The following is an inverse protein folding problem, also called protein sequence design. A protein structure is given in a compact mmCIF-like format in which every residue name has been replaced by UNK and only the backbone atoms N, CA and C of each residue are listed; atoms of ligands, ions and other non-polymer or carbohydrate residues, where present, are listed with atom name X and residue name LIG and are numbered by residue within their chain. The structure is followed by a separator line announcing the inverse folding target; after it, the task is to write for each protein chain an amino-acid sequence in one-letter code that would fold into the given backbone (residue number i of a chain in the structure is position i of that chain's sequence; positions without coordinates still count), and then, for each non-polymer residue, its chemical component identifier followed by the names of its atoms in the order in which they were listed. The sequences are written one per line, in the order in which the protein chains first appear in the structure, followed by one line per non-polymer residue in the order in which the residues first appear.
data_IF_274980892267
#
_entry.id   IF_274980892267
#
_cell.length_a   1.000
_cell.length_b   1.000
_cell.length_c   1.000
_cell.angle_alpha   90.00
_cell.angle_beta   90.00
_cell.angle_gamma   90.00
#
_symmetry.space_group_name_H-M   'P 1'
#
loop_
_entity.id
_entity.type
_entity.pdbx_description
1 polymer ?
#
# COMPACT_ATOMS: atom_id res chain seq x y z
N UNK A 1 -2.23 -28.03 16.63
CA UNK A 1 -1.28 -27.43 14.94
C UNK A 1 -0.08 -26.61 16.30
N UNK A 2 0.92 -26.59 15.33
CA UNK A 2 1.83 -25.90 16.23
C UNK A 2 1.58 -23.99 16.11
N UNK A 3 2.17 -23.50 17.38
CA UNK A 3 2.09 -21.96 16.68
C UNK A 3 3.55 -21.46 15.97
N UNK A 4 2.53 -19.92 15.31
CA UNK A 4 3.80 -19.27 14.87
C UNK A 4 3.90 -17.98 14.94
N UNK A 5 5.07 -17.25 14.89
CA UNK A 5 4.44 -15.92 15.07
C UNK A 5 3.53 -15.39 13.18
N UNK A 6 3.06 -14.06 13.52
CA UNK A 6 2.68 -13.53 12.60
C UNK A 6 2.97 -11.97 12.72
N UNK A 7 3.25 -10.84 11.46
CA UNK A 7 4.14 -11.69 10.20
C UNK A 7 5.07 -12.41 10.62
N UNK A 8 5.40 -13.46 9.87
CA UNK A 8 6.15 -14.25 9.55
C UNK A 8 6.49 -15.39 7.78
N UNK A 9 7.81 -15.02 7.92
CA UNK A 9 7.75 -16.31 6.33
C UNK A 9 8.04 -17.49 7.16
N UNK A 10 7.86 -18.51 6.95
CA UNK A 10 7.13 -20.20 7.29
C UNK A 10 8.78 -20.68 7.03
N UNK A 11 9.59 -20.03 6.70
CA UNK A 11 10.90 -20.73 6.55
C UNK A 11 11.92 -20.28 7.68
N UNK A 12 11.67 -18.83 7.96
CA UNK A 12 12.43 -18.58 8.89
C UNK A 12 12.32 -19.22 10.38
N UNK A 13 10.58 -20.54 10.62
CA UNK A 13 10.28 -20.63 11.48
C UNK A 13 10.39 -22.26 11.31
N UNK A 14 10.96 -22.31 10.09
CA UNK A 14 11.40 -23.88 10.17
C UNK A 14 10.66 -24.66 9.72
N UNK A 15 9.60 -24.55 8.50
CA UNK A 15 8.20 -25.36 7.96
C UNK A 15 9.13 -25.83 6.66
N UNK A 16 10.06 -25.00 6.16
CA UNK A 16 10.44 -25.20 4.70
C UNK A 16 11.98 -23.95 4.53
N UNK A 17 12.41 -24.82 3.16
CA UNK A 17 13.82 -24.03 2.98
C UNK A 17 13.63 -22.71 2.35
N UNK A 18 14.06 -21.71 2.30
CA UNK A 18 14.59 -20.62 1.79
C UNK A 18 15.25 -20.90 0.31
N UNK A 19 14.80 -20.50 -0.44
CA UNK A 19 15.60 -21.01 -2.09
C UNK A 19 15.85 -19.02 -2.67
N UNK A 20 17.18 -19.29 -2.87
CA UNK A 20 17.64 -18.04 -3.83
C UNK A 20 17.57 -17.96 -5.27
N UNK A 21 16.59 -17.20 -5.74
CA UNK A 21 16.59 -17.65 -7.22
C UNK A 21 16.91 -16.26 -8.27
N UNK A 22 17.83 -16.01 -8.69
CA UNK A 22 17.63 -14.75 -9.54
C UNK A 22 16.75 -14.79 -10.62
N UNK A 23 17.53 -14.89 -11.79
CA UNK A 23 16.36 -14.85 -13.45
C UNK A 23 15.36 -16.06 -13.32
N UNK A 24 16.06 -17.74 -12.85
CA UNK A 24 14.90 -18.86 -13.52
C UNK A 24 13.98 -19.24 -12.12
N UNK A 25 12.91 -18.77 -12.56
CA UNK A 25 12.46 -19.66 -11.76
C UNK A 25 12.15 -20.99 -11.22
N UNK A 26 11.56 -20.86 -9.16
CA UNK A 26 11.76 -21.80 -8.83
C UNK A 26 11.07 -23.17 -9.24
N UNK A 27 10.21 -22.79 -10.38
CA UNK A 27 9.02 -23.92 -10.91
C UNK A 27 9.10 -23.94 -12.24
N UNK A 28 8.48 -25.08 -13.48
CA UNK A 28 8.87 -24.97 -14.50
C UNK A 28 7.85 -23.73 -14.95
N UNK A 29 8.58 -23.12 -15.94
CA UNK A 29 8.24 -21.80 -16.61
C UNK A 29 6.88 -22.27 -17.37
N UNK A 30 6.22 -22.62 -17.16
CA UNK A 30 4.77 -22.91 -17.95
C UNK A 30 3.55 -21.95 -17.65
N UNK A 31 3.55 -21.00 -17.96
CA UNK A 31 2.50 -20.56 -17.48
C UNK A 31 0.88 -20.89 -17.87
N UNK A 32 -0.49 -20.45 -17.33
CA UNK A 32 -0.35 -19.56 -16.00
C UNK A 32 -0.29 -21.06 -15.08
N UNK A 33 0.53 -21.89 -15.26
CA UNK A 33 0.04 -23.39 -14.21
C UNK A 33 1.56 -23.93 -13.41
N UNK A 34 0.72 -24.14 -12.40
CA UNK A 34 1.60 -24.46 -10.93
C UNK A 34 1.60 -25.50 -10.66
N UNK A 35 2.74 -26.63 -10.67
CA UNK A 35 2.72 -27.96 -9.73
C UNK A 35 1.96 -28.46 -8.76
N UNK A 36 0.79 -28.27 -8.55
CA UNK A 36 -0.49 -28.20 -7.21
C UNK A 36 0.10 -29.57 -6.66
N UNK A 37 0.56 -30.64 -7.07
CA UNK A 37 1.09 -31.83 -6.11
C UNK A 37 2.37 -31.42 -4.78
N UNK A 38 3.15 -30.62 -5.41
CA UNK A 38 3.99 -29.98 -5.12
C UNK A 38 4.41 -28.91 -4.41
N UNK A 39 3.34 -27.90 -4.45
CA UNK A 39 3.27 -26.20 -4.16
C UNK A 39 3.13 -26.50 -2.36
N UNK A 40 3.74 -25.94 -1.49
CA UNK A 40 3.69 -26.23 0.17
C UNK A 40 2.75 -25.13 0.04
N UNK A 41 1.97 -25.04 0.65
CA UNK A 41 0.75 -24.65 1.31
C UNK A 41 0.37 -24.51 3.23
N UNK A 42 0.82 -23.07 4.00
CA UNK A 42 0.59 -22.98 4.79
C UNK A 42 -0.83 -22.72 5.63
N UNK A 43 -1.15 -23.30 6.97
CA UNK A 43 -2.76 -23.17 7.02
C UNK A 43 -2.79 -22.35 8.31
N UNK A 44 -2.89 -20.93 8.34
CA UNK A 44 -2.83 -20.42 10.13
C UNK A 44 -4.27 -20.46 10.46
N UNK A 45 -4.80 -19.93 11.47
CA UNK A 45 -5.97 -20.15 12.19
C UNK A 45 -5.51 -19.22 13.52
N UNK A 46 -6.72 -17.97 13.42
CA UNK A 46 -6.76 -17.74 15.26
C UNK A 46 -7.84 -17.47 15.44
N UNK A 47 -8.39 -17.16 16.72
CA UNK A 47 -9.21 -17.17 17.32
C UNK A 47 -9.26 -15.68 17.86
N UNK A 48 -10.25 -15.24 17.87
CA UNK A 48 -10.21 -13.49 17.87
C UNK A 48 -11.63 -12.78 18.94
N UNK A 49 -11.37 -11.91 19.52
CA UNK A 49 -12.78 -11.63 20.93
C UNK A 49 -12.60 -10.02 20.05
N UNK A 50 -13.83 -9.74 19.31
CA UNK A 50 -14.88 -8.18 19.05
C UNK A 50 -15.14 -7.91 20.13
N UNK A 51 -14.96 -6.29 20.06
CA UNK A 51 -15.65 -5.84 20.60
C UNK A 51 -16.71 -5.26 20.94
N UNK A 52 -17.48 -4.99 21.85
CA UNK A 52 -18.66 -5.06 22.00
C UNK A 52 -19.58 -3.81 21.15
N UNK A 53 -18.70 -2.81 21.20
CA UNK A 53 -19.01 -1.74 20.19
C UNK A 53 -18.69 -1.47 19.06
N UNK A 54 -18.68 -2.58 18.24
CA UNK A 54 -18.54 -2.89 16.45
C UNK A 54 -19.63 -2.60 16.18
N UNK A 55 -20.65 -3.02 17.32
CA UNK A 55 -22.52 -3.62 16.50
C UNK A 55 -22.99 -2.60 15.60
N UNK A 56 -23.19 -2.63 14.45
CA UNK A 56 -23.87 -2.29 13.39
C UNK A 56 -22.92 -1.63 12.88
N UNK A 57 -21.71 -1.62 12.58
CA UNK A 57 -20.91 -1.24 11.81
C UNK A 57 -20.45 -2.34 10.67
N UNK A 58 -19.62 -1.61 9.80
CA UNK A 58 -19.14 -2.71 8.93
C UNK A 58 -17.67 -3.00 9.26
N UNK A 59 -17.02 -4.12 9.04
CA UNK A 59 -16.25 -5.43 9.76
C UNK A 59 -15.20 -5.32 8.77
N UNK A 60 -14.09 -5.17 8.37
CA UNK A 60 -13.26 -5.70 7.62
C UNK A 60 -12.14 -5.84 8.16
N UNK A 61 -11.22 -6.83 7.36
CA UNK A 61 -10.54 -7.87 7.72
C UNK A 61 -9.19 -7.51 6.92
N UNK A 62 -8.49 -6.80 7.12
CA UNK A 62 -6.84 -6.13 6.58
C UNK A 62 -6.12 -7.56 6.70
N UNK A 63 -5.29 -7.66 5.63
CA UNK A 63 -3.97 -8.68 5.69
C UNK A 63 -2.87 -7.64 4.90
N UNK A 64 -1.82 -7.36 5.43
CA UNK A 64 -1.23 -5.81 4.77
C UNK A 64 0.08 -6.49 3.49
N UNK A 65 0.09 -7.88 4.07
CA UNK A 65 1.19 -8.40 2.77
C UNK A 65 0.95 -10.16 2.74
N UNK A 66 0.85 -10.88 2.03
CA UNK A 66 1.06 -12.50 2.10
C UNK A 66 0.78 -12.76 0.65
N UNK A 67 1.78 -14.57 0.47
CA UNK A 67 1.66 -14.43 -0.47
C UNK A 67 2.61 -16.51 -0.64
N UNK A 68 2.34 -16.41 -2.02
CA UNK A 68 2.11 -15.73 -2.86
C UNK A 68 0.57 -15.45 -3.65
N UNK A 69 -0.31 -16.63 -3.44
CA UNK A 69 -1.60 -16.51 -3.15
C UNK A 69 -2.39 -17.20 -1.66
N UNK A 70 -3.52 -16.20 -1.53
CA UNK A 70 -4.74 -16.66 -0.24
C UNK A 70 -5.77 -16.61 -0.14
N UNK A 71 -6.48 -17.96 0.45
CA UNK A 71 -7.94 -17.71 0.99
C UNK A 71 -8.17 -17.19 2.28
N UNK A 72 -9.31 -16.97 2.22
CA UNK A 72 -9.60 -16.10 3.70
C UNK A 72 -10.93 -17.29 3.76
N UNK A 73 -11.19 -17.10 5.52
CA UNK A 73 -11.95 -17.91 6.12
C UNK A 73 -12.50 -17.58 7.54
N UNK A 74 -13.96 -16.77 8.00
CA UNK A 74 -14.19 -16.48 8.90
C UNK A 74 -15.37 -17.03 9.32
N UNK A 75 -15.20 -17.72 10.87
CA UNK A 75 -16.22 -18.96 11.24
C UNK A 75 -16.79 -19.89 10.46
N UNK A 76 -15.77 -20.24 9.61
CA UNK A 76 -15.46 -21.52 8.62
C UNK A 76 -16.28 -21.16 7.05
N UNK A 77 -16.75 -19.95 6.88
CA UNK A 77 -17.29 -19.48 5.55
C UNK A 77 -16.32 -18.68 4.88
N UNK A 78 -16.29 -18.86 3.71
CA UNK A 78 -15.16 -18.27 3.16
C UNK A 78 -15.30 -16.45 2.57
N UNK A 79 -14.80 -15.73 3.02
CA UNK A 79 -14.40 -14.14 2.68
C UNK A 79 -13.92 -14.06 1.71
N UNK A 80 -13.32 -14.73 1.07
CA UNK A 80 -12.58 -14.59 0.00
C UNK A 80 -11.11 -15.18 -0.90
N UNK A 81 -10.56 -14.58 -1.86
CA UNK A 81 -8.82 -14.91 -2.32
C UNK A 81 -8.23 -13.47 -2.99
N UNK A 82 -7.32 -13.39 -2.82
CA UNK A 82 -6.16 -12.49 -2.75
C UNK A 82 -4.94 -13.40 -3.55
N UNK A 83 -4.11 -12.39 -4.38
CA UNK A 83 -2.78 -12.66 -5.31
C UNK A 83 -2.42 -10.98 -4.97
N UNK A 84 -1.03 -10.87 -5.20
CA UNK A 84 -0.06 -9.67 -5.12
C UNK A 84 0.47 -9.97 -3.97
N UNK A 85 1.64 -10.34 -3.47
CA UNK A 85 2.62 -10.51 -2.42
C UNK A 85 2.90 -9.21 -1.60
N UNK A 86 2.64 -8.04 -1.96
CA UNK A 86 3.43 -7.36 -1.93
C UNK A 86 2.61 -5.73 -1.43
N UNK A 87 1.34 -6.06 -1.70
CA UNK A 87 0.34 -5.00 -1.31
C UNK A 87 -1.21 -5.45 -0.62
N UNK A 88 -1.63 -4.97 0.41
CA UNK A 88 -2.37 -5.03 0.96
C UNK A 88 -3.87 -5.66 0.47
N UNK A 89 -4.78 -6.23 1.25
CA UNK A 89 -6.03 -7.07 0.68
C UNK A 89 -6.97 -6.75 1.83
N UNK A 90 -8.09 -6.30 1.66
CA UNK A 90 -9.17 -5.87 2.16
C UNK A 90 -10.24 -6.94 2.36
N UNK A 91 -10.73 -7.48 3.42
CA UNK A 91 -12.52 -8.06 3.17
C UNK A 91 -13.26 -7.78 3.82
N UNK A 92 -14.50 -7.52 3.53
CA UNK A 92 -16.00 -7.31 3.97
C UNK A 92 -16.07 -8.50 4.68
N UNK A 93 -16.01 -8.69 6.01
CA UNK A 93 -16.35 -9.75 6.94
C UNK A 93 -17.33 -9.78 7.74
N UNK A 94 -18.35 -8.47 7.52
CA UNK A 94 -19.47 -8.34 8.67
C UNK A 94 -20.65 -8.83 8.84
N UNK A 95 -20.67 -9.78 7.42
CA UNK A 95 -21.51 -10.89 7.53
C UNK A 95 -20.96 -12.15 7.92
N UNK A 96 -19.85 -12.12 8.17
CA UNK A 96 -19.23 -13.96 8.94
C UNK A 96 -18.89 -13.73 9.98
N UNK A 97 -19.01 -12.36 10.76
CA UNK A 97 -18.30 -12.31 12.01
C UNK A 97 -19.78 -12.20 13.15
N UNK A 98 -19.73 -12.50 14.19
CA UNK A 98 -20.36 -12.33 15.46
C UNK A 98 -20.09 -11.71 16.69
N UNK A 99 -20.69 -11.04 17.66
CA UNK A 99 -20.41 -10.38 18.88
C UNK A 99 -19.32 -11.44 19.86
N UNK A 100 -18.59 -11.14 20.02
CA UNK A 100 -17.74 -11.93 20.64
C UNK A 100 -16.48 -12.66 20.31
N UNK A 101 -16.55 -13.77 20.51
CA UNK A 101 -15.99 -14.90 20.09
C UNK A 101 -15.71 -15.09 18.59
N UNK A 102 -14.80 -15.43 17.64
CA UNK A 102 -14.69 -15.58 16.01
C UNK A 102 -13.62 -16.26 15.79
N UNK A 103 -13.59 -16.76 14.65
CA UNK A 103 -12.23 -17.61 14.27
C UNK A 103 -11.81 -16.92 13.00
N UNK A 104 -10.77 -16.73 12.97
CA UNK A 104 -10.25 -16.66 11.39
C UNK A 104 -8.86 -17.10 11.04
N UNK A 105 -8.70 -18.14 9.83
CA UNK A 105 -8.21 -19.03 9.11
C UNK A 105 -8.20 -18.61 7.84
N UNK A 106 -6.86 -18.60 7.32
CA UNK A 106 -6.01 -18.02 6.17
C UNK A 106 -5.36 -19.61 5.23
N UNK A 107 -4.97 -19.67 4.23
CA UNK A 107 -4.79 -20.83 3.70
C UNK A 107 -3.77 -19.87 2.83
N UNK A 108 -2.46 -19.66 2.63
CA UNK A 108 -1.31 -19.27 1.64
C UNK A 108 -0.73 -20.40 0.39
N UNK A 109 -0.83 -20.05 -0.59
CA UNK A 109 -0.09 -20.99 -0.96
C UNK A 109 1.47 -20.51 -2.21
N UNK A 110 2.46 -21.39 -1.65
CA UNK A 110 3.79 -20.58 -2.07
C UNK A 110 4.01 -20.30 -3.55
N UNK A 111 3.16 -20.79 -4.59
CA UNK A 111 3.00 -20.62 -5.50
C UNK A 111 1.51 -20.62 -6.28
N UNK A 112 1.35 -19.43 -7.30
CA UNK A 112 0.22 -19.49 -7.90
C UNK A 112 0.60 -18.51 -9.33
N UNK A 113 -0.21 -18.65 -9.87
CA UNK A 113 -0.01 -17.72 -11.98
C UNK A 113 0.43 -16.25 -10.86
N UNK A 114 0.08 -15.70 -10.04
CA UNK A 114 0.95 -14.54 -9.59
C UNK A 114 2.40 -14.75 -9.74
N UNK A 115 2.32 -15.51 -9.65
CA UNK A 115 3.73 -15.94 -9.29
C UNK A 115 4.92 -15.91 -10.58
N UNK A 116 4.27 -16.00 -11.77
CA UNK A 116 4.75 -15.83 -12.77
C UNK A 116 5.20 -14.12 -13.00
N UNK A 117 4.46 -12.95 -12.27
CA UNK A 117 4.87 -12.02 -12.57
C UNK A 117 5.50 -11.20 -11.23
N UNK A 118 5.98 -12.36 -10.16
CA UNK A 118 6.83 -11.54 -8.87
C UNK A 118 8.26 -12.68 -8.98
N UNK A 119 9.02 -12.63 -10.04
CA UNK A 119 10.16 -12.80 -10.48
C UNK A 119 11.86 -12.17 -10.21
N UNK A 120 11.54 -11.56 -8.64
CA UNK A 120 12.59 -10.32 -8.83
C UNK A 120 13.67 -11.77 -7.85
N UNK A 121 14.89 -11.02 -7.82
CA UNK A 121 16.26 -11.09 -8.00
C UNK A 121 16.36 -11.24 -6.13
N UNK A 122 15.92 -12.30 -5.60
CA UNK A 122 16.05 -12.19 -4.36
C UNK A 122 15.31 -13.55 -3.20
N UNK A 123 15.17 -13.68 -2.17
CA UNK A 123 14.93 -15.14 -1.74
C UNK A 123 13.33 -15.57 -1.84
N UNK A 124 13.25 -16.49 -1.81
CA UNK A 124 11.69 -16.89 -2.17
C UNK A 124 11.34 -17.52 -1.12
N UNK A 125 10.68 -16.47 -0.58
CA UNK A 125 10.01 -17.01 0.59
C UNK A 125 8.43 -16.73 0.68
N UNK A 126 7.78 -17.38 2.09
CA UNK A 126 6.36 -17.17 2.07
C UNK A 126 5.79 -17.19 3.59
N UNK A 127 4.51 -16.67 3.35
CA UNK A 127 4.00 -16.67 4.53
C UNK A 127 2.98 -15.09 4.59
N UNK A 128 2.54 -14.87 5.84
CA UNK A 128 2.59 -13.32 6.32
C UNK A 128 3.33 -12.69 6.56
N UNK A 129 3.59 -12.06 5.71
CA UNK A 129 4.98 -10.88 5.75
C UNK A 129 4.71 -9.51 6.18
N UNK A 130 3.48 -9.02 6.82
CA UNK A 130 3.20 -7.76 7.06
C UNK A 130 2.07 -7.65 8.36
N UNK A 131 1.25 -6.86 8.98
CA UNK A 131 0.59 -6.61 9.75
C UNK A 131 -1.09 -7.18 9.27
N UNK A 132 -1.86 -7.92 10.34
CA UNK A 132 -3.16 -8.50 9.96
C UNK A 132 -3.37 -7.72 10.98
N UNK A 133 -5.11 -7.58 10.75
CA UNK A 133 -6.15 -6.29 11.59
C UNK A 133 -6.91 -6.06 11.18
N UNK A 134 -8.26 -6.24 11.91
CA UNK A 134 -9.44 -5.76 11.68
C UNK A 134 -9.40 -4.44 12.32
N UNK A 135 -10.63 -3.83 11.38
CA UNK A 135 -11.46 -2.38 11.86
C UNK A 135 -12.87 -2.39 11.80
N UNK A 136 -13.67 -1.60 12.52
CA UNK A 136 -14.83 -1.46 12.14
C UNK A 136 -14.74 0.21 11.67
N UNK A 137 -15.43 0.13 10.70
CA UNK A 137 -16.03 1.52 9.51
C UNK A 137 -17.46 1.56 9.95
N UNK A 138 -17.30 2.96 10.36
CA UNK A 138 -18.75 3.64 10.28
C UNK A 138 -19.56 3.68 8.76
N UNK A 139 -20.80 3.20 8.88
CA UNK A 139 -21.58 3.12 7.68
C UNK A 139 -21.44 4.46 6.71
N UNK A 140 -21.65 5.54 7.33
CA UNK A 140 -21.35 6.66 6.52
C UNK A 140 -19.33 6.90 6.61
N UNK A 141 -19.34 6.87 5.87
CA UNK A 141 -17.96 7.29 5.69
C UNK A 141 -16.76 8.15 4.71
N UNK A 142 -15.78 8.25 4.92
CA UNK A 142 -15.03 8.71 3.51
C UNK A 142 -14.60 7.21 3.38
N UNK A 143 -14.96 6.65 2.17
CA UNK A 143 -14.25 5.55 2.18
C UNK A 143 -12.52 5.58 1.31
N UNK A 144 -12.70 6.65 0.44
CA UNK A 144 -11.15 6.74 -0.08
C UNK A 144 -10.94 8.65 -0.20
N UNK A 145 -9.42 8.79 0.13
CA UNK A 145 -9.45 10.36 0.18
C UNK A 145 -8.21 10.66 -0.54
N UNK A 146 -8.13 11.10 -1.66
CA UNK A 146 -6.62 11.81 -2.59
C UNK A 146 -6.61 13.56 -1.56
N UNK A 147 -5.28 13.69 -1.52
CA UNK A 147 -5.16 14.72 -1.30
C UNK A 147 -3.80 15.19 -2.39
N UNK A 148 -4.18 16.93 -2.68
CA UNK A 148 -3.39 17.20 -3.64
C UNK A 148 -2.81 18.65 -3.22
N UNK A 149 -1.13 18.07 -2.66
CA UNK A 149 -0.90 19.36 -1.74
C UNK A 149 0.43 20.01 -2.96
N UNK A 150 -0.06 21.30 -3.91
CA UNK A 150 1.02 20.99 -4.81
C UNK A 150 1.75 23.01 -4.26
N UNK A 151 2.60 23.36 -5.10
CA UNK A 151 3.02 24.38 -5.32
C UNK A 151 2.13 25.53 -6.23
N UNK A 152 1.82 27.10 -6.14
CA UNK A 152 1.31 27.91 -7.30
C UNK A 152 2.77 27.99 -7.99
N UNK A 153 2.83 28.68 -9.10
CA UNK A 153 3.41 29.04 -10.38
C UNK A 153 4.47 29.81 -9.67
N UNK A 154 4.49 30.58 -8.39
CA UNK A 154 5.42 31.02 -8.09
C UNK A 154 6.76 30.20 -7.09
N UNK A 155 5.31 28.87 -6.96
CA UNK A 155 6.44 28.10 -5.95
C UNK A 155 6.52 28.74 -4.23
N UNK A 156 6.14 29.54 -4.21
CA UNK A 156 5.88 30.52 -2.79
C UNK A 156 4.42 29.90 -1.87
N UNK A 157 3.71 29.77 -2.74
CA UNK A 157 1.93 30.01 -2.08
C UNK A 157 1.59 28.33 -2.35
N UNK A 158 1.02 27.49 -1.45
CA UNK A 158 0.80 25.98 -1.57
C UNK A 158 -0.84 26.07 -2.31
N UNK A 159 -1.35 25.02 -2.64
CA UNK A 159 -2.44 24.79 -3.43
C UNK A 159 -3.26 23.57 -3.02
N UNK A 160 -3.70 23.72 -1.72
CA UNK A 160 -4.52 22.50 -1.24
C UNK A 160 -5.94 22.02 -1.37
N UNK A 161 -5.77 20.56 -2.26
CA UNK A 161 -7.20 20.17 -2.14
C UNK A 161 -7.35 19.08 -2.10
N UNK A 162 -8.10 18.39 -1.71
CA UNK A 162 -9.14 17.12 -0.80
C UNK A 162 -9.90 16.50 -1.97
N UNK A 163 -10.12 15.36 -2.43
CA UNK A 163 -11.36 15.06 -3.31
C UNK A 163 -11.24 13.80 -2.38
N UNK A 164 -12.46 13.40 -1.64
CA UNK A 164 -13.11 12.31 -0.94
C UNK A 164 -13.91 11.60 -1.46
N UNK A 165 -14.38 10.14 -1.23
CA UNK A 165 -15.24 9.19 -1.59
C UNK A 165 -16.30 9.20 -0.87
N UNK A 166 -16.95 10.00 -0.02
CA UNK A 166 -18.02 9.51 0.96
C UNK A 166 -19.26 8.43 0.51
N UNK A 167 -19.56 7.72 1.41
CA UNK A 167 -20.79 6.81 0.82
C UNK A 167 -21.93 7.38 1.62
N UNK A 168 -22.72 6.84 0.75
CA UNK A 168 -24.09 6.49 1.10
C UNK A 168 -24.42 7.01 2.84
N UNK A 169 -25.48 8.29 2.21
CA UNK A 169 -25.78 8.44 4.14
C UNK A 169 -27.78 9.22 3.25
N UNK A 170 -28.55 8.54 4.84
CA UNK A 170 -29.92 8.69 4.74
C UNK A 170 -29.68 10.61 5.59
N UNK A 171 -28.99 10.95 6.01
CA UNK A 171 -28.74 12.46 6.95
C UNK A 171 -27.68 12.98 6.11
N UNK A 172 -28.10 13.81 5.86
CA UNK A 172 -27.11 15.39 5.86
C UNK A 172 -25.91 15.21 6.78
N UNK A 173 -24.95 15.64 5.84
CA UNK A 173 -23.41 15.40 6.61
C UNK A 173 -22.73 16.64 6.26
N UNK A 174 -21.17 16.52 6.80
CA UNK A 174 -20.39 17.61 6.79
C UNK A 174 -18.94 17.45 6.55
N UNK A 175 -18.14 17.51 5.26
CA UNK A 175 -17.14 17.04 5.49
C UNK A 175 -16.22 18.56 5.83
N UNK A 176 -15.14 17.87 5.95
CA UNK A 176 -13.94 18.86 6.75
C UNK A 176 -12.87 18.54 6.70
N UNK A 177 -11.80 19.75 6.53
CA UNK A 177 -10.33 19.59 6.39
C UNK A 177 -9.58 20.56 7.09
N UNK A 178 -8.92 20.40 8.29
CA UNK A 178 -8.34 21.49 8.65
C UNK A 178 -6.61 21.14 8.72
N UNK A 179 -5.92 22.11 8.19
CA UNK A 179 -4.83 22.27 8.05
C UNK A 179 -4.18 22.97 9.11
N UNK A 180 -2.93 22.06 10.06
CA UNK A 180 -2.13 22.44 11.34
C UNK A 180 -0.62 22.27 10.57
N UNK A 181 -0.43 23.11 11.42
CA UNK A 181 1.41 23.70 11.56
C UNK A 181 1.82 23.56 13.07
N UNK A 182 2.26 22.57 13.35
CA UNK A 182 2.19 21.77 14.74
C UNK A 182 1.09 22.16 15.31
N UNK A 183 1.41 22.76 16.37
CA UNK A 183 -0.44 23.23 16.66
C UNK A 183 -1.17 24.30 16.50
N UNK A 184 -0.53 25.04 15.56
CA UNK A 184 -1.11 25.93 14.97
C UNK A 184 -2.07 25.72 13.32
N UNK A 185 -3.10 26.15 13.74
CA UNK A 185 -4.32 26.08 12.59
C UNK A 185 -4.28 27.36 11.55
N UNK A 186 -4.17 26.34 10.30
CA UNK A 186 -3.62 27.87 9.45
C UNK A 186 -4.96 27.12 8.43
N UNK A 187 -5.21 26.77 8.25
CA UNK A 187 -6.93 26.36 7.07
C UNK A 187 -7.79 25.72 7.63
N UNK A 188 -9.20 26.10 7.65
CA UNK A 188 -10.18 24.98 7.88
C UNK A 188 -10.93 25.38 6.70
N UNK A 189 -11.52 24.13 6.01
CA UNK A 189 -12.45 24.70 5.36
C UNK A 189 -13.74 23.38 5.34
N UNK A 190 -15.07 23.66 4.74
CA UNK A 190 -16.01 23.00 4.79
C UNK A 190 -16.83 22.67 3.94
N UNK A 191 -17.56 21.64 3.69
CA UNK A 191 -18.84 21.66 2.56
C UNK A 191 -19.76 20.51 3.15
N UNK A 192 -21.14 21.21 2.71
CA UNK A 192 -22.09 20.41 2.98
C UNK A 192 -22.47 18.45 1.72
N UNK A 193 -22.26 17.56 2.46
CA UNK A 193 -22.67 16.10 1.98
C UNK A 193 -24.24 16.49 1.86
N UNK A 194 -24.90 16.32 0.91
CA UNK A 194 -26.01 16.02 0.41
C UNK A 194 -26.51 14.76 1.21
N UNK A 195 -27.76 13.95 1.47
CA UNK A 195 -28.15 12.79 1.31
C UNK A 195 -28.62 12.57 0.20
N UNK A 196 -28.43 11.18 0.06
CA UNK A 196 -28.06 10.16 -1.24
C UNK A 196 -27.76 8.38 -0.58
N UNK A 197 -28.32 7.93 -2.05
CA UNK A 197 -28.17 6.38 -2.63
C UNK A 197 -27.26 6.06 -2.56
N UNK A 198 -26.33 6.82 -3.17
CA UNK A 198 -25.03 6.47 -3.94
C UNK A 198 -23.98 7.63 -3.81
N UNK A 199 -22.84 6.93 -3.46
CA UNK A 199 -21.32 7.51 -3.63
C UNK A 199 -21.16 8.62 -3.82
N UNK A 200 -20.63 9.96 -3.12
CA UNK A 200 -20.55 11.41 -4.04
C UNK A 200 -19.14 11.41 -3.37
N UNK A 201 -18.58 12.50 -4.85
CA UNK A 201 -17.41 12.94 -4.73
C UNK A 201 -18.00 14.41 -4.19
N UNK A 202 -16.84 14.63 -2.81
CA UNK A 202 -16.81 16.02 -2.16
C UNK A 202 -15.66 16.53 -2.26
N UNK A 203 -15.29 18.12 -3.01
CA UNK A 203 -14.06 18.65 -3.26
C UNK A 203 -13.86 19.34 -2.15
N UNK A 204 -12.62 19.90 -1.20
CA UNK A 204 -12.24 20.83 -1.00
C UNK A 204 -11.08 21.48 -1.03
N UNK A 205 -11.09 22.69 -1.29
CA UNK A 205 -10.09 23.17 -1.80
C UNK A 205 -9.41 24.55 -1.31
N UNK A 206 -8.49 25.00 -1.18
CA UNK A 206 -7.80 26.93 -1.05
C UNK A 206 -6.36 26.63 -1.07
N UNK A 207 -5.92 27.99 -1.72
CA UNK A 207 -4.75 28.85 -1.24
C UNK A 207 -4.29 29.04 -0.13
N UNK A 208 -3.11 28.14 0.16
CA UNK A 208 -2.70 28.56 1.31
C UNK A 208 -1.05 29.53 1.45
N UNK A 209 -1.14 30.62 1.88
CA UNK A 209 -0.15 32.17 1.34
C UNK A 209 1.32 31.51 2.42
N UNK A 210 2.69 31.58 1.93
CA UNK A 210 3.66 31.28 2.13
C UNK A 210 4.06 30.27 3.05
N UNK A 211 3.78 28.97 2.59
CA UNK A 211 4.28 27.48 2.59
C UNK A 211 5.44 27.52 2.93
N UNK A 212 6.16 26.82 4.04
CA UNK A 212 7.23 25.45 3.80
C UNK A 212 7.02 24.68 3.11
N UNK A 213 7.67 24.45 1.49
CA UNK A 213 7.77 23.30 1.04
C UNK A 213 8.72 22.38 1.20
N UNK A 214 7.82 21.06 1.04
CA UNK A 214 8.75 20.01 0.88
C UNK A 214 9.63 19.68 0.12
N UNK A 215 10.98 19.13 0.47
CA UNK A 215 11.84 18.50 -0.22
C UNK A 215 12.81 17.35 0.37
N UNK A 216 13.71 16.51 -0.46
CA UNK A 216 14.39 15.24 0.29
C UNK A 216 15.38 16.12 1.32
N UNK A 217 15.62 17.86 1.17
CA UNK A 217 16.75 18.21 1.51
C UNK A 217 16.05 19.03 3.20
N UNK A 218 14.53 19.35 2.78
CA UNK A 218 13.79 20.32 4.12
C UNK A 218 12.73 19.65 3.85
N UNK A 219 12.24 18.05 4.74
CA UNK A 219 11.04 17.75 5.09
C UNK A 219 9.82 18.32 5.55
N UNK A 220 9.86 19.56 4.90
CA UNK A 220 8.34 20.45 6.02
C UNK A 220 7.26 19.51 5.47
N UNK A 221 6.81 19.06 6.72
CA UNK A 221 5.09 18.75 6.94
C UNK A 221 4.55 19.22 7.57
N UNK A 222 3.22 19.24 7.40
CA UNK A 222 1.95 19.66 7.89
C UNK A 222 0.92 18.55 8.42
N UNK A 223 0.35 18.79 9.18
CA UNK A 223 -0.91 17.57 9.49
C UNK A 223 -2.00 18.12 8.94
N UNK A 224 -2.99 17.05 7.83
CA UNK A 224 -3.69 17.49 7.63
C UNK A 224 -4.95 16.71 8.38
N UNK A 225 -6.15 17.31 9.30
CA UNK A 225 -7.00 16.20 9.52
C UNK A 225 -8.30 16.12 8.55
N UNK A 226 -9.16 15.32 7.96
CA UNK A 226 -9.76 15.19 7.41
C UNK A 226 -11.16 14.75 8.15
N UNK A 227 -12.21 15.33 8.11
CA UNK A 227 -13.36 14.63 9.04
C UNK A 227 -14.55 14.48 8.05
N UNK A 228 -15.24 13.62 8.70
CA UNK A 228 -16.61 13.66 8.08
C UNK A 228 -17.69 13.75 9.46
N UNK A 229 -18.77 14.59 9.34
CA UNK A 229 -20.05 14.96 10.44
C UNK A 229 -20.72 14.75 10.31
N UNK A 230 -21.69 14.72 11.74
CA UNK A 230 -23.03 14.01 10.95
C UNK A 230 -23.69 15.44 11.32
N UNK A 231 -25.10 15.18 11.42
CA UNK A 231 -26.55 16.61 11.05
C UNK A 231 -25.88 17.45 12.27
N UNK A 232 -25.54 16.88 13.28
CA UNK A 232 -25.43 17.78 14.63
C UNK A 232 -24.06 17.94 15.47
N UNK A 233 -23.39 18.35 14.13
CA UNK A 233 -21.35 18.40 14.36
C UNK A 233 -21.29 17.40 14.99
N UNK A 234 -21.54 15.85 14.91
CA UNK A 234 -20.35 15.08 16.23
C UNK A 234 -19.59 14.83 14.75
N UNK A 235 -18.29 14.32 15.39
CA UNK A 235 -17.32 13.72 14.18
C UNK A 235 -17.64 11.92 14.39
N UNK A 236 -17.63 11.21 12.74
CA UNK A 236 -18.01 10.42 12.47
C UNK A 236 -16.75 9.68 12.24
N UNK A 237 -16.20 10.32 11.73
CA UNK A 237 -14.30 9.67 11.02
C UNK A 237 -13.70 11.25 11.01
N UNK A 238 -12.74 10.48 11.38
CA UNK A 238 -10.93 11.69 11.43
C UNK A 238 -9.97 10.66 10.59
N UNK A 239 -9.55 11.73 9.78
CA UNK A 239 -8.42 10.59 8.84
C UNK A 239 -7.37 11.53 9.28
N UNK A 240 -6.16 11.50 9.80
CA UNK A 240 -4.97 12.54 10.27
C UNK A 240 -4.37 11.91 8.96
N UNK A 241 -3.99 12.90 7.88
CA UNK A 241 -2.85 12.26 6.90
C UNK A 241 -1.53 13.70 7.56
N UNK A 242 -0.20 13.19 6.90
CA UNK A 242 0.89 14.40 7.30
C UNK A 242 0.98 14.58 5.45
N UNK A 243 1.48 15.92 5.08
CA UNK A 243 1.57 16.18 4.08
C UNK A 243 2.48 17.02 3.87
N UNK A 244 3.21 17.19 2.50
CA UNK A 244 4.09 18.04 2.23
C UNK A 244 3.65 18.61 0.95
N UNK A 245 3.89 20.28 1.18
CA UNK A 245 3.78 20.95 -0.23
C UNK A 245 4.64 21.02 -1.25
N UNK A 246 4.63 20.21 -2.15
CA UNK A 246 5.60 20.07 -3.39
C UNK A 246 4.90 19.88 -4.54
N UNK A 247 5.43 20.45 -5.73
CA UNK A 247 5.22 20.56 -7.37
C UNK A 247 6.66 19.74 -7.64
N UNK A 248 6.27 18.25 -8.52
CA UNK A 248 7.21 17.45 -9.25
C UNK A 248 6.78 17.71 -10.87
N UNK A 249 7.82 18.02 -11.56
CA UNK A 249 7.45 17.72 -12.86
C UNK A 249 8.45 18.14 -13.88
N UNK A 250 8.20 17.63 -15.32
CA UNK A 250 9.46 17.60 -16.25
C UNK A 250 9.32 18.83 -16.78
N UNK A 251 10.32 19.87 -17.33
CA UNK A 251 10.70 21.04 -17.66
C UNK A 251 11.44 20.82 -18.59
N UNK A 252 11.59 21.15 -19.79
CA UNK A 252 12.45 20.96 -20.67
C UNK A 252 13.49 19.67 -20.69
N UNK A 253 12.80 18.55 -20.53
CA UNK A 253 13.55 17.14 -20.88
C UNK A 253 14.25 17.05 -19.39
N UNK A 254 13.89 17.90 -17.98
CA UNK A 254 14.64 17.57 -16.58
C UNK A 254 13.15 17.67 -15.41
N UNK A 255 13.78 16.87 -14.77
CA UNK A 255 12.51 16.58 -13.20
C UNK A 255 13.05 17.73 -12.84
N UNK A 256 12.14 18.66 -11.69
CA UNK A 256 12.30 19.56 -11.27
C UNK A 256 11.48 18.88 -9.84
N UNK A 257 11.91 19.51 -9.01
CA UNK A 257 10.84 19.43 -7.81
C UNK A 257 10.79 20.97 -7.47
N UNK A 258 10.03 21.84 -7.19
CA UNK A 258 9.28 22.80 -6.35
C UNK A 258 10.02 24.09 -7.52
N UNK A 259 10.41 23.69 -8.78
CA UNK A 259 11.06 25.04 -9.86
C UNK A 259 12.63 24.72 -9.95
N UNK A 260 13.22 23.19 -9.30
CA UNK A 260 14.54 23.69 -8.88
C UNK A 260 14.67 22.15 -9.66
N UNK A 261 16.00 21.92 -10.71
CA UNK A 261 16.46 20.59 -11.20
C UNK A 261 17.33 19.66 -10.18
N UNK A 262 16.90 18.58 -9.82
CA UNK A 262 17.08 17.88 -8.74
C UNK A 262 18.32 16.64 -9.41
N UNK A 263 19.37 16.45 -8.79
CA UNK A 263 20.41 15.66 -9.16
C UNK A 263 19.69 14.38 -7.96
N UNK A 264 19.32 12.76 -8.27
CA UNK A 264 18.97 11.83 -8.19
C UNK A 264 20.09 11.31 -7.30
N UNK A 265 20.82 10.99 -6.02
CA UNK A 265 21.62 10.27 -5.59
C UNK A 265 20.93 9.21 -4.91
N UNK A 266 20.21 8.53 -5.38
CA UNK A 266 19.66 7.43 -5.23
C UNK A 266 20.34 5.42 -5.18
N UNK A 267 19.75 4.73 -4.26
CA UNK A 267 19.67 3.67 -4.15
C UNK A 267 18.34 2.83 -4.73
N UNK A 268 18.80 1.43 -4.91
CA UNK A 268 17.66 0.32 -4.94
C UNK A 268 17.71 -0.65 -3.40
N UNK A 269 16.49 -0.54 -2.78
CA UNK A 269 16.30 -1.00 -1.45
C UNK A 269 15.31 -2.27 -2.06
N UNK A 270 15.70 -3.70 -1.51
CA UNK A 270 14.58 -4.56 -1.10
C UNK A 270 14.42 -4.22 0.11
N UNK A 271 13.13 -5.30 0.70
CA UNK A 271 13.13 -5.78 2.30
C UNK A 271 13.46 -6.47 2.43
N UNK A 272 14.32 -6.44 3.53
CA UNK A 272 15.42 -7.89 3.62
C UNK A 272 15.77 -7.49 4.52
N UNK A 273 16.09 -8.69 5.72
CA UNK A 273 16.46 -8.76 6.81
C UNK A 273 16.88 -10.11 6.88
N UNK A 274 18.48 -10.56 7.59
CA UNK A 274 18.94 -11.31 7.39
C UNK A 274 18.59 -12.57 8.78
N UNK A 275 17.69 -12.29 9.32
CA UNK A 275 17.23 -13.02 10.61
C UNK A 275 15.72 -13.15 10.15
N UNK A 276 14.48 -12.61 9.26
CA UNK A 276 13.40 -12.39 8.72
C UNK A 276 12.84 -12.44 8.10
N UNK A 277 14.23 -12.38 6.48
CA UNK A 277 13.94 -12.41 5.25
C UNK A 277 13.09 -10.77 5.14
N UNK A 278 12.06 -11.37 4.40
CA UNK A 278 10.60 -10.08 3.66
C UNK A 278 10.18 -9.34 5.15
N UNK A 279 10.13 -9.76 6.21
CA UNK A 279 9.33 -9.15 7.85
C UNK A 279 10.27 -7.81 8.16
N UNK A 280 10.29 -6.72 7.78
CA UNK A 280 10.47 -6.02 8.56
C UNK A 280 10.72 -4.93 9.96
N UNK A 281 11.37 -4.76 10.46
CA UNK A 281 11.46 -3.99 11.44
C UNK A 281 11.12 -2.06 11.14
N UNK A 282 10.60 -1.66 11.58
CA UNK A 282 10.47 -0.08 11.67
C UNK A 282 11.64 0.30 11.80
N UNK A 283 12.61 -0.18 13.29
CA UNK A 283 14.10 0.60 13.62
C UNK A 283 15.01 -0.28 12.66
N UNK A 284 15.03 -1.22 11.76
CA UNK A 284 15.63 -1.89 10.76
C UNK A 284 15.01 -0.21 9.57
N UNK A 285 13.92 0.28 9.00
CA UNK A 285 13.63 0.75 7.97
C UNK A 285 14.42 2.34 8.71
N UNK A 286 14.42 2.94 10.00
CA UNK A 286 14.89 3.86 10.26
C UNK A 286 16.46 4.11 10.15
N UNK A 287 16.80 2.97 10.46
CA UNK A 287 18.22 2.63 10.41
C UNK A 287 18.99 2.60 8.88
N UNK A 288 18.42 2.05 8.34
CA UNK A 288 18.45 2.61 6.73
C UNK A 288 18.38 3.39 6.13
N UNK A 289 17.42 4.85 6.13
CA UNK A 289 17.34 5.55 6.37
C UNK A 289 18.09 6.40 6.43
N UNK A 290 18.61 6.26 8.08
CA UNK A 290 19.70 7.36 8.78
C UNK A 290 20.99 6.87 8.01
N UNK A 291 21.45 5.99 7.49
CA UNK A 291 22.63 5.57 6.85
C UNK A 291 22.76 6.20 5.54
N UNK A 292 21.61 5.67 4.81
CA UNK A 292 21.34 6.79 3.40
C UNK A 292 21.41 8.39 3.41
N UNK A 293 20.83 8.76 4.53
CA UNK A 293 21.04 10.74 4.62
C UNK A 293 22.57 10.61 5.39
N UNK A 294 23.25 10.06 6.16
CA UNK A 294 24.99 10.27 6.23
C UNK A 294 25.71 9.93 5.55
N UNK A 295 25.72 9.20 4.57
CA UNK A 295 25.92 8.57 2.91
C UNK A 295 26.01 9.77 2.46
N UNK A 296 24.92 10.93 1.99
CA UNK A 296 24.59 11.73 1.33
C UNK A 296 23.37 11.05 -0.05
N UNK A 297 22.70 10.30 0.22
CA UNK A 297 21.85 9.58 -0.62
C UNK A 297 20.53 10.29 -0.31
N UNK A 298 19.61 10.75 -1.53
CA UNK A 298 18.27 11.32 -1.07
C UNK A 298 16.90 11.04 -1.46
N UNK A 299 17.85 9.65 -2.64
CA UNK A 299 16.72 9.17 -2.94
C UNK A 299 16.28 7.20 -3.15
N UNK A 300 15.38 6.71 -3.04
CA UNK A 300 15.29 5.30 -2.59
C UNK A 300 13.99 4.77 -4.05
N UNK A 301 14.73 3.87 -4.36
CA UNK A 301 13.83 3.05 -5.86
C UNK A 301 13.28 1.97 -4.58
N UNK A 302 11.95 1.75 -4.92
CA UNK A 302 11.41 0.41 -3.98
C UNK A 302 11.80 -1.07 -5.01
N UNK A 303 12.90 -1.51 -5.28
CA UNK A 303 12.95 -2.54 -5.76
C UNK A 303 12.42 -3.85 -5.20
N UNK A 304 11.80 -4.65 -5.71
CA UNK A 304 10.74 -3.88 -7.03
C UNK A 304 9.43 -4.49 -6.78
N UNK A 305 8.81 -3.41 -5.91
CA UNK A 305 7.67 -3.98 -5.39
C UNK A 305 7.62 -2.32 -4.43
N UNK A 306 6.08 -2.48 -4.20
CA UNK A 306 5.43 -1.62 -2.59
C UNK A 306 6.32 -2.16 -2.00
N UNK A 307 6.64 -1.35 -0.96
CA UNK A 307 7.38 -1.19 0.98
C UNK A 307 6.37 -1.18 1.85
N UNK A 308 6.28 -1.85 2.42
CA UNK A 308 5.66 -1.56 4.32
C UNK A 308 5.06 -0.15 4.16
N UNK A 309 3.68 0.43 4.09
CA UNK A 309 3.39 1.79 4.17
C UNK A 309 4.18 2.53 5.14
N UNK A 310 4.95 1.98 6.55
CA UNK A 310 5.56 3.05 7.32
C UNK A 310 7.01 3.55 6.74
N UNK A 311 7.23 2.39 5.76
CA UNK A 311 8.39 3.02 4.77
C UNK A 311 8.35 4.52 4.13
N UNK A 312 7.21 5.06 3.43
CA UNK A 312 6.69 5.82 2.81
C UNK A 312 6.53 7.26 3.85
N UNK A 313 5.73 7.00 4.96
CA UNK A 313 5.91 7.78 6.75
C UNK A 313 7.37 8.10 6.80
N UNK A 314 8.34 7.12 6.83
CA UNK A 314 9.89 7.22 7.22
C UNK A 314 10.45 8.21 6.08
N UNK A 315 10.04 8.25 5.02
CA UNK A 315 10.52 8.50 3.61
C UNK A 315 10.25 10.62 3.58
N UNK A 316 8.93 10.42 4.23
CA UNK A 316 8.38 11.90 4.19
C UNK A 316 9.12 12.62 5.50
N UNK A 317 9.14 12.02 6.54
CA UNK A 317 9.92 12.25 7.84
C UNK A 317 10.92 13.19 7.42
N UNK A 318 12.02 11.93 7.13
CA UNK A 318 13.58 12.03 7.12
C UNK A 318 13.84 12.59 5.93
N UNK A 319 12.93 13.37 4.66
CA UNK A 319 13.05 13.48 3.40
C UNK A 319 13.79 12.99 2.24
N UNK A 320 13.56 11.62 1.62
CA UNK A 320 13.81 11.02 0.77
C UNK A 320 13.09 11.03 -0.75
N UNK A 321 13.01 11.20 -1.83
CA UNK A 321 12.82 10.78 -2.93
C UNK A 321 12.41 9.29 -3.46
N UNK A 322 11.17 9.04 -3.35
CA UNK A 322 10.77 7.74 -3.51
C UNK A 322 10.38 7.16 -4.76
N UNK A 323 11.17 6.64 -5.53
CA UNK A 323 10.42 6.09 -6.58
C UNK A 323 9.87 4.49 -6.57
N UNK A 324 8.53 4.59 -6.23
CA UNK A 324 7.87 3.74 -5.66
C UNK A 324 7.30 2.69 -6.92
N UNK A 325 7.52 1.57 -6.76
CA UNK A 325 7.49 0.56 -8.34
C UNK A 325 6.41 -0.59 -7.80
N UNK A 326 5.58 -1.04 -8.79
CA UNK A 326 4.66 -2.33 -8.92
C UNK A 326 5.47 -3.65 -8.86
N UNK A 327 4.80 -4.47 -7.96
CA UNK A 327 5.17 -5.81 -7.90
C UNK A 327 4.89 -6.58 -9.05
N UNK A 328 5.85 -5.90 -10.31
CA UNK A 328 5.61 -7.04 -11.61
C UNK A 328 7.53 -6.98 -12.38
N UNK A 329 7.89 -8.08 -11.95
CA UNK A 329 9.14 -8.66 -13.23
C UNK A 329 8.72 -9.79 -13.27
N UNK A 330 8.90 -10.19 -14.70
CA UNK A 330 8.71 -12.10 -15.05
C UNK A 330 10.10 -12.02 -16.16
N UNK A 331 11.55 -11.91 -15.27
CA UNK A 331 12.69 -11.82 -15.47
C UNK A 331 13.00 -13.38 -16.68
N UNK A 332 12.70 -14.12 -16.20
CA UNK A 332 12.55 -15.41 -16.90
C UNK A 332 12.27 -15.27 -18.28
N UNK A 333 11.22 -15.14 -18.38
CA UNK A 333 10.45 -14.79 -19.99
C UNK A 333 11.01 -13.56 -20.41
N UNK A 334 10.98 -12.31 -19.89
CA UNK A 334 11.87 -11.59 -20.57
C UNK A 334 13.47 -11.87 -21.11
N UNK A 335 14.33 -12.17 -20.05
CA UNK A 335 15.54 -13.44 -20.81
C UNK A 335 15.38 -14.09 -22.12
N UNK A 336 14.15 -15.08 -21.83
CA UNK A 336 13.99 -15.79 -23.36
C UNK A 336 13.41 -14.96 -24.43
N UNK A 337 12.84 -13.79 -24.03
CA UNK A 337 12.43 -13.18 -25.48
C UNK A 337 13.61 -12.11 -25.72
N UNK A 338 14.98 -12.20 -24.90
CA UNK A 338 16.18 -10.93 -25.34
C UNK A 338 16.57 -11.95 -26.14
N UNK A 339 16.68 -13.44 -25.80
CA UNK A 339 17.43 -14.44 -26.84
C UNK A 339 17.05 -14.89 -28.30
N UNK A 340 15.29 -14.51 -28.08
CA UNK A 340 14.70 -14.87 -29.58
C UNK A 340 13.66 -13.61 -29.43
N UNK A 341 14.01 -12.36 -29.81
CA UNK A 341 13.52 -10.93 -30.20
C UNK A 341 12.04 -11.37 -31.14
N UNK A 342 12.52 -11.86 -32.35
CA UNK A 342 10.93 -12.40 -32.88
C UNK A 342 9.60 -13.27 -32.34
N UNK A 343 10.21 -13.90 -31.15
CA UNK A 343 9.23 -14.67 -30.25
C UNK A 343 8.78 -13.62 -29.16
N UNK A 344 9.05 -12.56 -29.23
CA UNK A 344 8.53 -11.19 -27.82
C UNK A 344 7.31 -11.36 -27.81
N UNK A 345 6.91 -11.13 -28.90
CA UNK A 345 5.28 -11.08 -28.26
C UNK A 345 4.62 -11.86 -27.70
N UNK A 346 5.35 -13.13 -28.30
CA UNK A 346 4.72 -14.62 -27.46
C UNK A 346 5.06 -14.77 -26.16
N UNK A 347 6.62 -14.60 -26.11
CA UNK A 347 7.21 -15.05 -24.79
C UNK A 347 7.08 -14.16 -23.96
N UNK A 348 7.10 -12.30 -23.97
CA UNK A 348 7.18 -11.59 -22.77
C UNK A 348 5.69 -11.47 -22.24
N UNK A 349 5.47 -11.43 -20.65
CA UNK A 349 4.14 -11.73 -20.32
C UNK A 349 3.38 -10.61 -20.38
N UNK A 350 4.19 -9.04 -20.59
CA UNK A 350 3.68 -8.28 -20.83
C UNK A 350 3.11 -7.42 -22.34
N UNK A 351 2.84 -8.67 -23.04
CA UNK A 351 2.26 -8.74 -24.37
C UNK A 351 1.15 -9.74 -24.48
N UNK A 352 0.92 -10.68 -23.26
CA UNK A 352 -0.24 -11.39 -23.72
C UNK A 352 -1.53 -10.48 -22.80
N UNK A 353 -2.37 -10.58 -23.68
CA UNK A 353 -3.84 -9.85 -23.17
C UNK A 353 -4.08 -10.42 -21.42
N UNK A 354 -4.34 -11.90 -21.92
CA UNK A 354 -4.49 -12.67 -20.71
C UNK A 354 -3.91 -11.91 -19.55
N UNK A 355 -3.05 -11.24 -19.12
CA UNK A 355 -2.34 -10.74 -17.66
C UNK A 355 -2.47 -9.41 -17.78
N UNK A 356 -3.48 -8.54 -18.34
CA UNK A 356 -3.52 -7.37 -18.21
C UNK A 356 -4.21 -7.21 -17.42
N UNK A 357 -5.39 -7.75 -16.82
CA UNK A 357 -6.01 -7.69 -15.20
C UNK A 357 -4.58 -7.98 -14.27
N UNK A 358 -3.91 -8.55 -14.31
CA UNK A 358 -3.29 -8.71 -13.27
C UNK A 358 -1.81 -7.72 -13.29
N UNK A 359 -1.51 -7.32 -14.61
CA UNK A 359 -0.89 -6.01 -14.46
C UNK A 359 -1.42 -4.69 -14.01
N UNK A 360 -2.47 -4.10 -14.57
CA UNK A 360 -3.22 -3.06 -14.61
C UNK A 360 -3.89 -3.15 -12.93
N UNK A 361 -4.00 -4.39 -11.80
CA UNK A 361 -4.74 -4.41 -10.55
C UNK A 361 -3.01 -3.90 -9.73
N UNK A 362 -1.91 -4.41 -10.15
CA UNK A 362 -1.39 -4.00 -9.53
C UNK A 362 -0.28 -2.70 -9.38
N UNK A 363 -0.12 -2.02 -10.82
CA UNK A 363 -0.37 -0.64 -10.57
C UNK A 363 -1.31 0.19 -10.12
N UNK A 364 -2.70 -0.26 -10.23
CA UNK A 364 -3.37 0.86 -9.97
C UNK A 364 -3.25 0.76 -8.45
N UNK A 365 -3.17 -0.78 -7.58
CA UNK A 365 -3.16 -1.25 -6.01
C UNK A 365 -2.54 -0.24 -5.52
N UNK A 366 -1.14 -0.39 -6.14
CA UNK A 366 -0.35 0.40 -5.64
C UNK A 366 -0.31 2.21 -5.63
N UNK A 367 -1.02 2.53 -6.62
CA UNK A 367 -0.99 4.31 -6.87
C UNK A 367 -2.14 4.30 -5.85
N UNK A 368 -3.31 3.90 -6.06
CA UNK A 368 -4.27 4.03 -4.75
C UNK A 368 -3.90 3.69 -3.73
N UNK A 369 -3.16 3.09 -3.02
CA UNK A 369 -2.30 3.16 -1.63
C UNK A 369 -2.05 3.92 -1.34
N UNK A 370 -0.51 4.84 -2.07
CA UNK A 370 0.31 5.58 -2.09
C UNK A 370 0.45 7.07 -2.50
N UNK A 371 -0.88 7.18 -3.35
CA UNK A 371 -0.99 8.82 -4.13
C UNK A 371 -0.86 9.51 -3.18
N UNK A 372 -1.01 9.72 -1.67
CA UNK A 372 -1.08 10.47 -0.67
C UNK A 372 0.62 11.23 -0.31
#
# INVERSE_FOLDING_TARGET
WKSIKVPADWQTEGYDQPRYNNITYPFPANRPLIPHATNPVGSYRRDIELPAGWAGEDVVLHIGAAGSAYRVWVNGQEAGYSEDSKLPSDFDVTRLVKPGRNTVAIQVHRWSDGSYIEDQDFWRVSGIERSVYMVAAPKARVRDLFVKAGLDASYRNGTLATELAVTPSTKPMTARMTLMDGDRQVLVKEARVAPGRAERTVTLSAPVPGVRAWSAETPNLYKLMVELLDSDGTVIQATPQRIGFRTVEIKNGRVMVNGRQIMIRGVNRHEHDPETFHVISEASMRRDIELMKRNNINAVRTSHYPNDPRWYDLADEYGLYVMDEANIESHAYMDYANKHPELRPKLQIGFDPAWEGAHVSRVTNMVERDKN
#
